data_IF_659807405698
#
_entry.id   IF_659807405698
#
_cell.length_a   1.000
_cell.length_b   1.000
_cell.length_c   1.000
_cell.angle_alpha   90.00
_cell.angle_beta   90.00
_cell.angle_gamma   90.00
#
_symmetry.space_group_name_H-M   'P 1'
#
loop_
_entity.id
_entity.type
_entity.pdbx_description
1 polymer ?
#
# COMPACT_ATOMS: atom_id res chain seq x y z
N UNK A 1 21.43 -3.69 14.52
CA UNK A 1 20.73 -4.58 15.14
C UNK A 1 21.05 -6.42 14.66
N UNK A 2 21.32 -7.04 15.73
CA UNK A 2 21.63 -8.31 14.81
C UNK A 2 20.67 -9.58 14.43
N UNK A 3 20.67 -9.96 13.50
CA UNK A 3 19.57 -11.10 13.09
C UNK A 3 19.68 -11.89 14.18
N UNK A 4 18.89 -12.49 15.12
CA UNK A 4 18.73 -13.99 16.25
C UNK A 4 18.41 -14.83 15.20
N UNK A 5 18.64 -16.16 15.62
CA UNK A 5 18.54 -17.26 15.03
C UNK A 5 16.77 -17.51 14.85
N UNK A 6 16.17 -16.74 16.29
CA UNK A 6 14.37 -16.57 15.56
C UNK A 6 14.11 -16.18 14.85
N UNK A 7 14.39 -14.78 15.11
CA UNK A 7 14.27 -14.32 13.82
C UNK A 7 14.04 -14.35 12.23
N UNK A 8 15.78 -15.31 12.06
CA UNK A 8 15.85 -16.26 10.98
C UNK A 8 14.52 -17.05 10.48
N UNK A 9 14.30 -18.00 11.32
CA UNK A 9 13.52 -18.72 11.34
C UNK A 9 11.89 -18.28 10.97
N UNK A 10 11.95 -17.06 11.55
CA UNK A 10 10.50 -17.10 11.21
C UNK A 10 10.41 -16.19 9.93
N UNK A 11 11.57 -15.22 9.74
CA UNK A 11 11.71 -14.77 8.09
C UNK A 11 11.35 -15.85 7.01
N UNK A 12 11.63 -17.27 7.40
CA UNK A 12 12.42 -18.40 6.98
C UNK A 12 10.49 -19.00 6.56
N UNK A 13 9.63 -18.80 7.67
CA UNK A 13 8.37 -19.32 7.68
C UNK A 13 7.49 -18.27 7.26
N UNK A 14 7.45 -16.68 7.60
CA UNK A 14 6.85 -16.20 6.55
C UNK A 14 7.01 -16.02 5.20
N UNK A 15 8.14 -16.09 4.67
CA UNK A 15 8.54 -16.46 2.93
C UNK A 15 7.83 -17.51 2.63
N UNK A 16 7.89 -18.47 3.11
CA UNK A 16 7.30 -20.11 2.70
C UNK A 16 5.58 -19.55 2.69
N UNK A 17 4.58 -18.90 3.24
CA UNK A 17 3.53 -18.55 3.39
C UNK A 17 3.27 -17.51 2.58
N UNK A 18 4.02 -16.15 2.22
CA UNK A 18 3.89 -15.51 1.80
C UNK A 18 4.12 -15.89 -0.04
N UNK A 19 5.00 -16.70 -0.19
CA UNK A 19 5.39 -17.74 -1.92
C UNK A 19 3.59 -18.24 -2.02
N UNK A 20 3.00 -19.33 -0.72
CA UNK A 20 1.88 -19.97 -0.85
C UNK A 20 0.92 -19.29 -1.07
N UNK A 21 1.15 -17.86 -1.23
CA UNK A 21 -0.38 -16.99 -1.43
C UNK A 21 -1.13 -16.22 -0.25
N UNK A 22 -0.45 -16.74 1.02
CA UNK A 22 -1.62 -15.75 1.64
C UNK A 22 -0.95 -14.36 1.86
N UNK A 23 -2.10 -13.85 2.21
CA UNK A 23 -1.70 -12.45 2.79
C UNK A 23 -0.48 -12.16 3.84
N UNK A 24 -0.52 -11.12 3.97
CA UNK A 24 0.64 -10.70 5.03
C UNK A 24 -0.07 -10.84 6.26
N UNK A 25 -1.16 -10.19 6.53
CA UNK A 25 -2.33 -10.92 7.47
C UNK A 25 -2.11 -11.88 8.18
N UNK A 26 -2.34 -12.92 6.68
CA UNK A 26 -2.56 -14.72 7.03
C UNK A 26 -1.36 -15.18 7.55
N UNK A 27 -0.46 -14.99 6.88
CA UNK A 27 1.01 -15.36 7.00
C UNK A 27 1.66 -14.57 8.55
N UNK A 28 0.98 -13.64 9.25
CA UNK A 28 1.23 -13.46 10.40
C UNK A 28 0.70 -14.50 11.28
N UNK A 29 -0.58 -14.30 11.35
CA UNK A 29 -0.94 -15.10 12.03
C UNK A 29 -0.77 -16.78 12.40
N UNK A 30 -0.36 -17.51 10.84
CA UNK A 30 -0.16 -19.12 10.67
C UNK A 30 1.37 -18.79 11.60
N UNK A 31 2.22 -17.47 11.65
CA UNK A 31 3.46 -18.43 12.21
C UNK A 31 3.46 -17.17 13.49
N UNK A 32 3.01 -16.59 13.77
CA UNK A 32 2.25 -15.97 15.73
C UNK A 32 1.67 -17.11 16.30
N UNK A 33 0.85 -18.06 15.73
CA UNK A 33 0.52 -19.29 16.30
C UNK A 33 1.45 -20.22 16.41
N UNK A 34 2.25 -20.31 15.73
CA UNK A 34 3.52 -21.15 16.32
C UNK A 34 4.07 -20.99 18.10
N UNK A 35 3.54 -20.12 18.43
CA UNK A 35 4.22 -19.58 19.98
C UNK A 35 5.71 -18.80 20.02
N UNK A 36 5.71 -17.35 19.14
CA UNK A 36 6.71 -16.93 18.91
C UNK A 36 6.28 -15.99 19.61
N UNK A 37 7.09 -14.85 19.58
CA UNK A 37 6.70 -13.35 19.61
C UNK A 37 6.16 -12.30 18.82
N UNK A 38 5.46 -11.68 18.92
CA UNK A 38 4.50 -11.51 17.91
C UNK A 38 4.74 -9.77 17.42
N UNK A 39 5.56 -9.58 18.21
CA UNK A 39 6.35 -8.06 17.50
C UNK A 39 7.35 -8.73 16.33
N UNK A 40 7.98 -9.72 17.10
CA UNK A 40 9.27 -10.27 15.81
C UNK A 40 8.04 -10.84 14.73
N UNK A 41 7.58 -11.55 15.13
CA UNK A 41 6.45 -12.19 14.09
C UNK A 41 6.37 -11.44 13.21
N UNK A 42 5.52 -9.75 13.40
CA UNK A 42 5.36 -8.99 12.45
C UNK A 42 6.76 -8.22 12.02
N UNK A 43 7.57 -7.82 12.37
CA UNK A 43 9.03 -7.84 11.33
C UNK A 43 9.25 -8.81 10.43
N UNK A 44 8.81 -10.08 10.93
CA UNK A 44 9.44 -10.96 10.07
C UNK A 44 8.84 -11.19 8.92
N UNK A 45 7.47 -10.89 9.26
CA UNK A 45 6.50 -10.58 7.57
C UNK A 45 6.64 -9.76 7.28
N UNK A 46 7.04 -8.48 7.61
CA UNK A 46 7.41 -7.46 6.76
C UNK A 46 8.60 -7.31 5.78
N UNK A 47 9.70 -8.35 6.44
CA UNK A 47 11.05 -8.33 6.56
C UNK A 47 11.07 -9.62 5.11
N UNK A 48 10.05 -10.30 5.06
CA UNK A 48 9.71 -11.65 4.16
C UNK A 48 9.39 -10.70 3.36
N UNK A 49 8.40 -9.95 2.87
CA UNK A 49 7.59 -9.12 1.91
C UNK A 49 8.50 -8.03 1.73
N UNK A 50 9.96 -8.33 1.57
CA UNK A 50 10.83 -7.10 1.00
C UNK A 50 11.38 -6.05 1.73
N UNK A 51 11.27 -5.68 2.67
CA UNK A 51 11.15 -4.56 3.39
C UNK A 51 12.68 -4.50 4.48
N UNK A 52 13.92 -3.52 4.18
CA UNK A 52 14.63 -3.87 5.61
C UNK A 52 14.85 -4.44 6.77
N UNK A 53 14.83 -5.10 7.09
CA UNK A 53 15.08 -4.92 8.90
C UNK A 53 15.05 -3.64 9.65
N UNK A 54 16.13 -2.97 9.45
CA UNK A 54 16.16 -1.69 9.91
C UNK A 54 14.83 -0.92 9.56
N UNK A 55 14.10 -0.95 8.45
CA UNK A 55 13.25 0.09 8.35
C UNK A 55 12.04 -0.89 8.95
N UNK A 56 11.59 -2.37 8.69
CA UNK A 56 10.55 -3.14 9.65
C UNK A 56 10.67 -2.93 11.59
N UNK A 57 11.70 -2.74 11.94
CA UNK A 57 11.84 -1.94 12.95
C UNK A 57 11.31 -0.42 13.35
N UNK A 58 12.14 0.25 12.51
CA UNK A 58 11.81 1.71 12.67
C UNK A 58 9.97 1.90 12.71
N UNK A 59 9.51 1.50 11.62
CA UNK A 59 7.89 1.28 11.65
C UNK A 59 7.11 0.66 12.48
N UNK A 60 7.91 -0.56 13.44
CA UNK A 60 7.23 -1.18 14.18
C UNK A 60 7.02 -0.04 15.33
N UNK A 61 7.67 0.91 15.78
CA UNK A 61 7.32 1.78 17.11
C UNK A 61 6.13 2.42 16.75
N UNK A 62 5.77 3.10 15.57
CA UNK A 62 4.51 3.40 15.94
C UNK A 62 3.30 2.58 15.97
N UNK A 63 3.33 1.27 16.34
CA UNK A 63 2.45 0.50 16.75
C UNK A 63 2.98 -0.35 18.01
N UNK A 64 3.77 0.71 18.36
CA UNK A 64 4.34 -0.55 20.21
C UNK A 64 2.99 -0.44 21.31
N UNK A 65 2.12 0.34 21.23
CA UNK A 65 0.73 0.20 21.73
C UNK A 65 -0.31 -0.75 21.10
N UNK A 66 -0.29 -1.19 20.41
CA UNK A 66 -0.54 -2.19 19.73
C UNK A 66 -0.53 -3.30 20.40
N UNK A 67 0.49 -4.07 21.13
CA UNK A 67 1.19 -5.11 20.83
C UNK A 67 1.44 -5.18 23.00
N UNK A 68 0.74 -3.76 23.23
CA UNK A 68 0.99 -3.61 24.99
C UNK A 68 -0.43 -4.14 25.65
N UNK A 69 -1.33 -3.74 24.76
CA UNK A 69 -3.32 -3.77 24.60
C UNK A 69 -3.65 -5.44 24.49
N UNK A 70 -2.78 -5.96 23.49
CA UNK A 70 -3.26 -7.07 23.11
C UNK A 70 -2.79 -8.71 23.87
N UNK A 71 -3.38 -9.72 23.84
CA UNK A 71 -3.18 -10.62 24.06
C UNK A 71 -3.02 -12.33 23.68
N UNK A 72 -2.43 -12.90 23.99
CA UNK A 72 -2.06 -14.47 22.97
C UNK A 72 -3.64 -14.91 22.56
N UNK A 73 -3.77 -15.46 21.25
CA UNK A 73 -4.97 -16.16 20.91
C UNK A 73 -6.03 -14.59 20.01
N UNK A 74 -5.11 -13.51 20.28
CA UNK A 74 -5.90 -12.65 19.69
C UNK A 74 -4.67 -11.99 18.09
N UNK A 75 -3.82 -12.98 17.47
CA UNK A 75 -3.49 -12.78 16.51
C UNK A 75 -4.05 -12.02 15.36
N UNK A 76 -5.11 -12.56 14.56
CA UNK A 76 -5.85 -12.65 13.69
C UNK A 76 -5.93 -10.71 13.87
N UNK A 77 -6.88 -10.45 14.60
CA UNK A 77 -7.00 -8.91 15.30
C UNK A 77 -5.62 -7.97 15.22
N UNK A 78 -4.60 -8.45 15.96
CA UNK A 78 -3.33 -7.47 15.37
C UNK A 78 -2.95 -7.45 13.81
N UNK A 79 -3.06 -8.66 13.66
CA UNK A 79 -2.34 -9.22 11.80
C UNK A 79 -3.83 -7.87 10.67
N UNK A 80 -4.53 -8.18 10.70
CA UNK A 80 -5.58 -7.12 10.26
C UNK A 80 -5.46 -5.74 10.36
N UNK A 81 -5.25 -5.55 11.64
CA UNK A 81 -4.92 -3.82 12.24
C UNK A 81 -3.40 -3.59 11.43
N UNK A 82 -2.40 -4.54 11.43
CA UNK A 82 -1.49 -4.08 10.62
C UNK A 82 -1.23 -4.23 9.61
N UNK A 83 -2.09 -5.20 8.60
CA UNK A 83 -2.31 -4.90 7.37
C UNK A 83 -3.05 -3.82 6.55
N UNK A 84 -4.10 -3.41 7.10
CA UNK A 84 -5.01 -1.90 7.26
C UNK A 84 -4.18 -0.95 7.81
N UNK A 85 -3.51 -1.14 8.70
CA UNK A 85 -2.12 0.24 8.65
C UNK A 85 -1.36 0.22 7.64
N UNK A 86 -0.71 -1.04 6.74
CA UNK A 86 0.55 -1.01 5.89
C UNK A 86 1.53 -1.38 6.21
N UNK A 87 1.72 -1.56 7.54
CA UNK A 87 2.92 -1.95 8.37
C UNK A 87 3.58 -2.94 7.54
N UNK A 88 2.78 -3.87 6.44
CA UNK A 88 3.41 -4.57 5.81
C UNK A 88 3.82 -4.36 4.44
N UNK A 89 3.41 -3.14 4.21
CA UNK A 89 3.51 -2.64 3.01
C UNK A 89 5.10 -2.44 2.18
N UNK A 90 5.58 -2.92 1.65
CA UNK A 90 6.88 -2.78 0.83
C UNK A 90 7.09 -1.62 0.00
N UNK A 91 7.62 -0.41 0.56
CA UNK A 91 7.96 1.45 -0.23
C UNK A 91 9.15 0.33 -1.44
N UNK A 92 8.48 0.98 -2.20
CA UNK A 92 8.81 0.86 -3.79
C UNK A 92 9.60 2.18 -3.81
N UNK A 93 11.00 2.35 -4.02
CA UNK A 93 11.73 3.44 -4.26
C UNK A 93 11.13 3.31 -5.84
N UNK A 94 10.88 4.56 -6.30
CA UNK A 94 10.37 4.58 -8.15
C UNK A 94 11.93 5.34 -8.48
N UNK A 95 11.79 4.93 -9.92
CA UNK A 95 12.54 5.34 -11.15
C UNK A 95 11.55 6.43 -11.51
N UNK A 96 12.84 7.03 -12.23
CA UNK A 96 11.96 8.99 -12.37
C UNK A 96 10.21 8.89 -12.86
N UNK A 97 10.69 7.81 -13.72
CA UNK A 97 8.92 7.24 -14.48
C UNK A 97 7.99 7.18 -13.45
N UNK A 98 8.42 6.40 -12.51
CA UNK A 98 7.26 6.52 -11.07
C UNK A 98 7.12 7.92 -10.34
N UNK A 99 8.16 8.26 -10.79
CA UNK A 99 8.05 9.29 -9.69
C UNK A 99 7.17 10.57 -10.23
N UNK A 100 7.63 10.44 -11.62
CA UNK A 100 6.47 11.45 -12.16
C UNK A 100 4.81 11.28 -12.37
N UNK A 101 4.44 9.75 -12.15
CA UNK A 101 3.58 9.59 -12.32
C UNK A 101 2.82 9.99 -10.87
N UNK A 102 3.54 9.58 -9.79
CA UNK A 102 3.07 9.67 -8.39
C UNK A 102 2.95 11.65 -8.20
N UNK A 103 3.73 12.06 -8.67
CA UNK A 103 3.48 13.24 -8.43
C UNK A 103 2.75 13.98 -9.38
N UNK A 104 1.96 13.35 -10.60
CA UNK A 104 1.03 13.85 -11.15
C UNK A 104 -0.75 13.22 -10.61
N UNK A 105 -0.36 11.89 -9.64
CA UNK A 105 -1.49 11.70 -9.15
C UNK A 105 -1.53 12.09 -7.55
N UNK A 106 -0.74 12.49 -6.98
CA UNK A 106 -0.67 13.38 -5.99
C UNK A 106 -1.20 15.27 -6.27
N UNK A 107 -0.50 15.81 -7.27
CA UNK A 107 -1.25 17.24 -7.87
C UNK A 107 -2.66 16.95 -8.38
N UNK A 108 -2.91 16.06 -9.08
CA UNK A 108 -4.77 15.63 -8.78
C UNK A 108 -5.48 15.20 -7.85
N UNK A 109 -4.79 14.72 -6.54
CA UNK A 109 -5.50 14.63 -5.54
C UNK A 109 -6.16 16.20 -4.78
N UNK A 110 -4.60 16.59 -4.56
CA UNK A 110 -4.69 18.45 -4.07
C UNK A 110 -5.85 18.85 -5.23
N UNK A 111 -5.92 19.21 -6.02
CA UNK A 111 -6.77 19.53 -7.23
C UNK A 111 -8.30 19.30 -6.93
N UNK A 112 -8.21 18.10 -6.37
CA UNK A 112 -9.85 17.07 -6.10
C UNK A 112 -10.56 18.17 -4.67
N UNK A 113 -9.69 18.22 -4.32
CA UNK A 113 -10.15 18.54 -2.28
C UNK A 113 -10.18 17.17 -1.78
N UNK A 114 -11.00 17.86 -0.20
CA UNK A 114 -11.03 16.59 0.34
C UNK A 114 -11.47 15.16 -0.16
N UNK A 115 -10.22 15.01 0.47
CA UNK A 115 -11.10 12.96 -0.25
C UNK A 115 -11.10 12.11 1.18
N UNK A 116 -12.44 11.45 1.29
CA UNK A 116 -12.91 10.36 2.34
C UNK A 116 -11.29 9.63 2.72
N UNK A 117 -11.68 10.18 4.16
CA UNK A 117 -9.81 8.85 4.63
C UNK A 117 -9.52 7.88 4.38
N UNK A 118 -10.70 7.22 4.29
CA UNK A 118 -10.12 5.77 3.81
C UNK A 118 -9.63 5.64 2.69
N UNK A 119 -10.15 6.61 1.59
CA UNK A 119 -9.95 6.62 -0.20
C UNK A 119 -8.33 7.04 -0.01
N UNK A 120 -8.09 8.27 0.81
CA UNK A 120 -7.02 9.00 0.87
C UNK A 120 -5.71 8.36 1.63
N UNK A 121 -6.13 7.30 2.46
CA UNK A 121 -4.82 6.09 2.89
C UNK A 121 -4.79 5.30 2.12
N UNK A 122 -5.98 4.88 1.21
CA UNK A 122 -5.87 3.81 0.08
C UNK A 122 -4.81 4.10 -0.65
N UNK A 123 -5.26 4.94 -0.93
CA UNK A 123 -4.31 6.06 -3.06
C UNK A 123 -2.96 6.05 -2.05
N UNK A 124 -2.87 6.53 -1.04
CA UNK A 124 -1.10 6.80 -0.99
C UNK A 124 -0.43 5.43 -0.29
N UNK A 125 -0.83 4.58 0.15
CA UNK A 125 -1.06 3.33 -0.09
C UNK A 125 -0.07 2.53 -0.87
N UNK A 126 -1.32 2.78 -2.01
CA UNK A 126 -0.99 2.32 -3.28
C UNK A 126 0.51 2.86 -3.98
N UNK A 127 0.37 4.48 -3.80
CA UNK A 127 1.38 5.46 -4.25
C UNK A 127 2.86 5.07 -3.89
N UNK A 128 2.94 4.41 -2.24
CA UNK A 128 3.96 4.04 -1.95
C UNK A 128 4.57 2.83 -2.05
N UNK A 129 3.95 1.60 -2.54
CA UNK A 129 3.72 0.14 -2.26
C UNK A 129 3.79 -0.12 -3.69
N UNK A 130 3.84 0.09 -5.20
CA UNK A 130 4.01 -0.40 -5.73
C UNK A 130 2.72 -0.67 -7.24
N UNK A 131 1.81 0.58 -5.89
CA UNK A 131 0.59 0.25 -7.12
C UNK A 131 0.09 1.64 -7.84
N UNK A 132 0.37 1.63 -8.54
CA UNK A 132 0.27 3.11 -9.41
C UNK A 132 -0.73 3.22 -10.36
N UNK A 133 -1.19 1.87 -10.97
CA UNK A 133 -2.13 1.74 -11.92
C UNK A 133 -4.01 1.57 -11.05
N UNK A 134 -3.26 0.96 -10.06
CA UNK A 134 -4.48 0.94 -8.88
C UNK A 134 -4.71 1.76 -8.33
N UNK A 135 -3.79 2.62 -8.02
CA UNK A 135 -4.04 4.44 -7.59
C UNK A 135 -5.10 5.03 -8.67
N UNK A 136 -4.25 5.21 -9.67
CA UNK A 136 -4.98 5.75 -10.95
C UNK A 136 -6.38 5.54 -10.67
N UNK A 137 -6.57 4.11 -10.82
CA UNK A 137 -7.87 3.59 -11.17
C UNK A 137 -8.79 4.04 -9.60
N UNK A 138 -8.18 4.14 -8.83
CA UNK A 138 -9.39 4.41 -7.67
C UNK A 138 -9.40 5.90 -7.40
N UNK A 139 -8.71 6.65 -7.98
CA UNK A 139 -8.57 7.69 -8.08
C UNK A 139 -9.82 8.19 -9.16
N UNK A 140 -9.24 8.00 -10.28
CA UNK A 140 -10.31 8.30 -11.28
C UNK A 140 -12.20 7.25 -11.23
N UNK A 141 -11.78 6.38 -10.57
CA UNK A 141 -13.45 5.71 -10.13
C UNK A 141 -14.36 6.71 -8.89
N UNK A 142 -13.62 7.34 -8.40
CA UNK A 142 -13.96 8.04 -6.63
C UNK A 142 -14.84 9.49 -7.79
N UNK A 143 -13.65 10.10 -8.60
CA UNK A 143 -14.15 11.43 -9.44
C UNK A 143 -14.84 11.44 -10.26
N UNK A 144 -15.03 9.89 -10.77
CA UNK A 144 -15.85 9.63 -12.13
C UNK A 144 -17.33 10.31 -11.81
N UNK A 145 -17.96 10.19 -10.97
CA UNK A 145 -19.42 10.79 -10.18
C UNK A 145 -19.52 11.84 -9.34
N UNK A 146 -18.29 12.56 -8.89
CA UNK A 146 -17.81 13.62 -7.74
C UNK A 146 -17.69 14.43 -8.93
N UNK A 147 -17.74 15.85 -8.63
CA UNK A 147 -17.15 16.98 -9.11
C UNK A 147 -15.41 17.32 -8.28
N UNK A 148 -14.40 17.66 -9.19
CA UNK A 148 -13.62 17.70 -8.03
C UNK A 148 -13.41 19.32 -8.41
N UNK A 149 -12.85 20.02 -6.54
CA UNK A 149 -13.08 21.46 -6.41
C UNK A 149 -11.90 22.17 -7.67
N UNK A 150 -11.20 21.32 -8.33
CA UNK A 150 -10.86 22.16 -9.42
C UNK A 150 -11.03 21.44 -10.83
N UNK A 151 -11.62 21.03 -11.34
CA UNK A 151 -12.26 19.98 -12.26
C UNK A 151 -10.95 20.16 -13.64
N UNK A 152 -10.78 21.35 -14.00
CA UNK A 152 -9.67 21.33 -15.49
C UNK A 152 -8.30 20.81 -14.72
N UNK A 153 -7.79 21.53 -13.77
CA UNK A 153 -6.58 21.28 -13.00
C UNK A 153 -6.81 19.61 -12.78
N UNK A 154 -7.63 18.87 -12.24
CA UNK A 154 -7.10 17.70 -11.68
C UNK A 154 -7.53 16.32 -12.73
N UNK A 155 -8.56 16.74 -13.96
CA UNK A 155 -8.39 16.19 -15.07
C UNK A 155 -7.09 15.98 -16.33
N UNK A 156 -6.54 17.34 -15.84
CA UNK A 156 -5.07 17.31 -16.73
C UNK A 156 -4.48 16.86 -16.40
N UNK A 157 -4.43 16.57 -14.70
CA UNK A 157 -3.21 15.68 -13.87
C UNK A 157 -3.15 14.09 -14.50
N UNK A 158 -4.74 13.43 -13.87
CA UNK A 158 -5.47 12.34 -14.14
C UNK A 158 -5.02 11.96 -15.58
N UNK A 159 -5.17 12.62 -16.83
CA UNK A 159 -4.72 12.46 -17.95
C UNK A 159 -3.37 12.35 -18.43
N UNK A 160 -2.21 13.23 -17.39
CA UNK A 160 -0.85 13.25 -17.52
C UNK A 160 -0.51 12.15 -16.93
N UNK A 161 -1.25 11.52 -15.97
CA UNK A 161 -0.89 10.12 -15.02
C UNK A 161 -1.51 9.08 -16.01
N UNK A 162 -2.38 9.08 -16.52
CA UNK A 162 -2.80 7.57 -18.03
C UNK A 162 -1.56 7.47 -18.94
N UNK A 163 -1.44 9.21 -19.71
CA UNK A 163 -0.19 9.00 -20.66
C UNK A 163 1.13 8.41 -19.94
N UNK A 164 1.34 9.02 -19.50
CA UNK A 164 2.81 8.33 -18.14
C UNK A 164 2.68 6.80 -17.98
N UNK A 165 1.20 6.24 -17.50
CA UNK A 165 1.27 4.70 -17.23
C UNK A 165 1.30 4.08 -18.52
N UNK A 166 1.21 4.79 -20.10
CA UNK A 166 0.88 3.94 -20.82
C UNK A 166 -0.22 2.96 -21.09
N UNK A 167 0.18 2.31 -22.41
CA UNK A 167 -0.86 0.66 -22.25
C UNK A 167 -0.66 -0.42 -21.26
N UNK A 168 -1.74 -0.25 -21.29
CA UNK A 168 -2.51 -1.66 -19.81
C UNK A 168 -3.15 -2.57 -19.96
N UNK A 169 -3.05 -4.11 -19.82
CA UNK A 169 -3.81 -4.95 -20.24
C UNK A 169 -5.12 -5.01 -18.52
N UNK A 170 -4.63 -3.76 -17.29
CA UNK A 170 -5.41 -4.25 -16.85
C UNK A 170 -7.06 -3.74 -16.76
N UNK A 171 -7.57 -4.62 -16.39
CA UNK A 171 -9.10 -4.22 -16.64
C UNK A 171 -9.75 -2.64 -16.19
N UNK A 172 -10.13 -2.32 -17.08
CA UNK A 172 -10.78 -0.49 -17.02
C UNK A 172 -10.05 0.46 -17.31
N UNK A 173 -8.51 0.15 -17.67
CA UNK A 173 -7.46 1.30 -17.62
C UNK A 173 -8.06 2.29 -18.65
N UNK A 174 -7.87 1.48 -19.49
CA UNK A 174 -8.32 1.77 -20.76
C UNK A 174 -9.54 3.25 -21.07
N UNK A 175 -10.54 2.36 -20.66
CA UNK A 175 -11.84 3.22 -20.48
C UNK A 175 -11.33 4.26 -19.86
N UNK A 176 -10.73 3.94 -18.37
CA UNK A 176 -10.27 5.27 -17.52
C UNK A 176 -9.53 6.13 -17.81
N UNK A 177 -8.43 6.18 -18.93
CA UNK A 177 -7.55 6.84 -19.43
C UNK A 177 -8.39 7.17 -20.67
N UNK A 178 -8.87 7.24 -20.93
CA UNK A 178 -9.69 7.49 -22.23
C UNK A 178 -10.95 8.67 -21.67
N UNK A 179 -11.68 8.19 -20.60
CA UNK A 179 -12.57 9.16 -19.88
C UNK A 179 -11.32 10.40 -19.32
N UNK A 180 -10.18 10.37 -18.53
CA UNK A 180 -9.20 11.41 -18.28
C UNK A 180 -9.18 12.41 -19.60
N UNK A 181 -8.74 11.72 -20.54
CA UNK A 181 -8.15 12.62 -21.49
C UNK A 181 -9.52 13.80 -22.41
N UNK A 182 -10.83 13.19 -22.62
CA UNK A 182 -11.81 13.71 -23.00
C UNK A 182 -12.28 14.48 -21.96
N UNK A 183 -12.41 14.50 -20.69
CA UNK A 183 -12.45 15.76 -19.25
C UNK A 183 -11.61 16.56 -19.39
N UNK A 184 -10.29 15.97 -19.26
CA UNK A 184 -8.81 17.03 -19.61
C UNK A 184 -8.81 18.34 -20.88
N UNK A 185 -10.15 18.41 -22.03
CA UNK A 185 -10.20 18.85 -23.32
C UNK A 185 -11.41 19.93 -22.90
N UNK A 186 -12.46 19.45 -21.71
CA UNK A 186 -13.53 20.48 -21.57
C UNK A 186 -13.94 21.41 -21.19
#
# INVERSE_FOLDING_TARGET
MENTPELESLISAATGRLHAGDTPALAYVRVATTGGDLRLTAVAVCVAGGTSLSEAHQRLLEYSELFEEVSLGEENIIGEVLEVAGYFDHRVEWDEAGTEITEALQEALRAAGPAPSGLAHNVYRRLTAGGLRQAFLSVEALWSSGTPENPQVFWAHMANAARLLGDSVEPGFAEAAQRCHDRSHN
#
